data_IF_999236681963
#
_entry.id   IF_999236681963
#
_cell.length_a   1.000
_cell.length_b   1.000
_cell.length_c   1.000
_cell.angle_alpha   90.00
_cell.angle_beta   90.00
_cell.angle_gamma   90.00
#
_symmetry.space_group_name_H-M   'P 1'
#
loop_
_entity.id
_entity.type
_entity.pdbx_description
1 polymer ?
#
# COMPACT_ATOMS: atom_id res chain seq x y z
N UNK A 1 5.37 -9.67 -5.59
CA UNK A 1 6.82 -8.95 -5.19
C UNK A 1 7.52 -10.05 -3.92
N UNK A 2 8.71 -10.47 -4.61
CA UNK A 2 9.24 -11.93 -3.74
C UNK A 2 10.78 -10.63 -2.85
N UNK A 3 10.85 -11.60 -1.80
CA UNK A 3 11.85 -11.19 -0.80
C UNK A 3 12.39 -12.43 -0.40
N UNK A 4 13.50 -12.84 -0.89
CA UNK A 4 14.39 -13.97 -0.18
C UNK A 4 13.22 -15.30 -0.26
N UNK A 5 12.91 -15.12 -1.45
CA UNK A 5 11.94 -16.20 -1.88
C UNK A 5 10.83 -16.13 -1.37
N UNK A 6 10.20 -15.37 -0.84
CA UNK A 6 8.95 -15.00 -0.10
C UNK A 6 8.06 -14.39 -0.95
N UNK A 7 6.75 -14.60 -1.07
CA UNK A 7 6.26 -13.15 -1.83
C UNK A 7 5.34 -12.55 -0.33
N UNK A 8 6.29 -11.19 -0.37
CA UNK A 8 5.88 -10.50 0.98
C UNK A 8 4.89 -9.23 0.07
N UNK A 9 4.37 -8.97 -0.85
CA UNK A 9 3.79 -8.12 -1.27
C UNK A 9 3.02 -7.67 -3.00
N UNK A 10 2.67 -6.53 -3.26
CA UNK A 10 2.35 -6.14 -4.50
C UNK A 10 2.59 -4.72 -4.90
N UNK A 11 3.49 -4.58 -5.54
CA UNK A 11 3.70 -2.94 -6.03
C UNK A 11 2.40 -2.89 -7.19
N UNK A 12 1.47 -1.83 -7.41
CA UNK A 12 0.64 -0.83 -7.79
C UNK A 12 0.87 0.26 -8.13
N UNK A 13 -0.51 0.55 -9.19
CA UNK A 13 -0.49 1.39 -10.07
C UNK A 13 -1.26 1.66 -10.49
N UNK A 14 -2.17 3.22 -10.19
CA UNK A 14 -3.36 3.69 -10.74
C UNK A 14 -3.61 3.82 -12.11
N UNK A 15 -4.70 3.66 -12.78
CA UNK A 15 -4.63 3.74 -14.44
C UNK A 15 -4.91 5.30 -14.70
N UNK A 16 -4.89 5.98 -13.45
CA UNK A 16 -4.65 7.76 -13.64
C UNK A 16 -3.23 8.34 -13.73
N UNK A 17 -2.34 7.07 -14.44
CA UNK A 17 -0.66 7.65 -14.18
C UNK A 17 -0.37 8.25 -13.36
N UNK A 18 -1.06 8.47 -12.07
CA UNK A 18 -0.18 9.58 -11.10
C UNK A 18 -0.45 8.49 -9.55
N UNK A 19 -1.11 7.52 -9.21
CA UNK A 19 -1.41 6.68 -8.05
C UNK A 19 -0.10 5.63 -8.39
N UNK A 20 0.36 5.73 -7.59
CA UNK A 20 1.10 4.06 -6.99
C UNK A 20 1.60 3.95 -5.56
N UNK A 21 1.79 2.56 -5.27
CA UNK A 21 2.23 1.96 -3.88
C UNK A 21 2.77 1.24 -3.89
N UNK A 22 3.02 0.69 -2.26
CA UNK A 22 2.79 -1.34 -2.11
C UNK A 22 2.14 -1.44 -0.93
N UNK A 23 1.57 -2.46 -1.33
CA UNK A 23 0.76 -3.64 -0.06
C UNK A 23 1.70 -4.66 0.10
N UNK A 24 1.47 -4.64 1.37
CA UNK A 24 2.28 -5.58 1.72
C UNK A 24 1.44 -6.68 2.51
N UNK A 25 2.05 -7.91 2.15
CA UNK A 25 1.22 -8.61 2.73
C UNK A 25 1.23 -8.96 4.48
N UNK A 26 -0.23 -9.03 4.87
CA UNK A 26 -0.18 -9.31 6.94
C UNK A 26 0.63 -9.45 7.61
N UNK A 27 0.87 -11.13 6.86
CA UNK A 27 2.22 -12.18 7.22
C UNK A 27 3.61 -11.80 6.99
N UNK A 28 3.50 -10.69 6.60
CA UNK A 28 5.24 -10.55 6.24
C UNK A 28 5.76 -9.03 7.12
N UNK A 29 5.04 -8.64 8.43
CA UNK A 29 5.35 -7.41 8.89
C UNK A 29 6.75 -7.42 9.82
N UNK A 30 7.64 -8.19 10.11
CA UNK A 30 8.41 -8.73 10.69
C UNK A 30 9.66 -8.91 9.49
N UNK A 31 9.41 -9.65 8.37
CA UNK A 31 10.12 -9.88 7.29
C UNK A 31 10.01 -8.57 6.45
N UNK A 32 9.71 -8.19 5.74
CA UNK A 32 9.21 -6.93 4.95
C UNK A 32 9.35 -5.73 5.74
N UNK A 33 9.90 -5.56 7.16
CA UNK A 33 9.43 -4.12 7.92
C UNK A 33 10.17 -2.60 6.99
N UNK A 34 10.95 -2.53 6.32
CA UNK A 34 11.33 -1.70 5.78
C UNK A 34 11.07 -1.46 4.43
N UNK A 35 10.71 -2.77 3.94
CA UNK A 35 10.27 -3.04 2.30
C UNK A 35 8.84 -1.66 2.00
N UNK A 36 8.18 -1.62 2.62
CA UNK A 36 7.15 0.18 2.66
C UNK A 36 7.79 1.45 1.90
N UNK A 37 8.45 1.70 3.08
CA UNK A 37 9.85 2.58 3.07
C UNK A 37 10.18 2.57 1.30
N UNK A 38 11.15 1.52 1.60
CA UNK A 38 12.13 1.52 0.48
C UNK A 38 11.19 1.67 -0.81
N UNK A 39 9.86 1.11 -1.13
CA UNK A 39 9.37 1.25 -2.35
C UNK A 39 8.40 2.70 -2.47
N UNK A 40 8.55 3.26 -1.51
CA UNK A 40 8.06 4.84 -0.99
C UNK A 40 8.42 5.44 -1.74
N UNK A 41 9.95 5.70 -1.76
CA UNK A 41 11.14 6.26 -2.08
C UNK A 41 11.43 6.41 -3.35
N UNK A 42 11.91 4.98 -4.09
CA UNK A 42 11.22 5.10 -5.36
C UNK A 42 10.56 5.42 -6.24
N UNK A 43 8.92 4.85 -6.07
CA UNK A 43 7.84 5.56 -6.19
C UNK A 43 7.13 6.98 -6.16
N UNK A 44 8.48 7.98 -5.25
CA UNK A 44 8.63 9.29 -4.97
C UNK A 44 9.56 9.95 -5.95
N UNK A 45 10.69 8.81 -6.50
CA UNK A 45 11.52 9.38 -7.13
C UNK A 45 11.07 9.26 -8.73
N UNK A 46 10.63 8.17 -8.82
CA UNK A 46 9.82 8.26 -10.21
C UNK A 46 8.89 9.30 -10.81
N UNK A 47 8.02 9.51 -9.36
CA UNK A 47 7.05 11.02 -9.27
C UNK A 47 7.90 12.34 -9.74
N UNK A 48 9.02 12.27 -9.19
CA UNK A 48 9.99 13.94 -9.32
C UNK A 48 10.70 13.89 -10.74
N UNK A 49 10.51 12.60 -11.61
CA UNK A 49 11.09 12.53 -13.02
C UNK A 49 9.80 12.69 -13.57
N UNK A 50 8.41 12.75 -13.34
CA UNK A 50 7.64 12.69 -13.99
C UNK A 50 7.32 11.81 -15.09
N UNK A 51 7.31 10.27 -14.05
CA UNK A 51 7.35 9.33 -14.92
C UNK A 51 5.81 8.40 -14.44
N UNK A 52 5.43 8.31 -15.51
CA UNK A 52 3.93 8.15 -15.64
C UNK A 52 4.12 6.62 -14.10
N UNK A 53 2.91 6.24 -13.77
CA UNK A 53 2.79 5.23 -12.52
C UNK A 53 2.94 4.01 -12.71
N UNK A 54 2.55 3.96 -13.93
CA UNK A 54 2.82 2.02 -13.89
C UNK A 54 3.73 2.18 -14.64
N UNK A 55 4.67 2.81 -15.63
CA UNK A 55 6.07 2.97 -16.16
C UNK A 55 6.92 2.91 -14.92
N UNK A 56 6.65 3.43 -13.69
CA UNK A 56 7.20 3.33 -12.24
C UNK A 56 7.19 1.96 -11.90
N UNK A 57 6.16 1.51 -12.08
CA UNK A 57 6.23 0.03 -11.66
C UNK A 57 7.23 -1.22 -12.32
N UNK A 58 6.39 -1.14 -13.50
CA UNK A 58 7.28 -1.93 -14.73
C UNK A 58 8.27 -1.98 -15.07
N UNK A 59 9.29 -0.68 -15.27
CA UNK A 59 10.62 -1.10 -14.98
C UNK A 59 11.50 -1.65 -14.03
N UNK A 60 10.26 -1.58 -12.84
CA UNK A 60 11.42 -3.08 -11.45
C UNK A 60 10.80 -4.20 -12.02
N UNK A 61 10.25 -5.19 -13.25
CA UNK A 61 9.88 -6.50 -13.36
C UNK A 61 11.11 -6.83 -13.86
N UNK A 62 11.61 -7.99 -13.64
CA UNK A 62 12.84 -8.49 -14.15
C UNK A 62 14.44 -8.18 -13.43
N UNK A 63 14.67 -6.78 -12.55
CA UNK A 63 15.37 -6.44 -12.20
C UNK A 63 15.98 -7.73 -11.11
N UNK A 64 17.19 -7.29 -10.61
CA UNK A 64 17.46 -8.29 -9.74
C UNK A 64 17.42 -8.02 -8.11
N UNK A 65 17.11 -9.03 -7.63
CA UNK A 65 16.48 -8.39 -5.89
C UNK A 65 17.34 -7.45 -5.19
N UNK A 66 16.46 -6.79 -4.61
CA UNK A 66 17.49 -5.95 -3.55
C UNK A 66 16.85 -6.80 -2.61
N UNK A 67 17.87 -6.18 -1.52
CA UNK A 67 18.13 -7.08 -0.14
C UNK A 67 17.05 -6.22 1.21
N UNK A 68 16.64 -4.75 0.80
CA UNK A 68 15.15 -4.30 1.79
C UNK A 68 13.99 -4.65 0.89
N UNK A 69 14.15 -4.13 -0.77
CA UNK A 69 12.90 -4.11 -1.32
C UNK A 69 12.08 -5.42 -2.08
N UNK A 70 13.33 -6.62 -2.33
CA UNK A 70 12.83 -7.26 -2.97
C UNK A 70 12.79 -6.55 -4.38
N UNK A 71 12.25 -7.89 -5.13
CA UNK A 71 12.41 -8.22 -6.38
C UNK A 71 10.68 -8.33 -6.91
N UNK A 72 10.85 -7.88 -8.74
CA UNK A 72 9.46 -8.52 -9.31
C UNK A 72 10.06 -9.41 -10.83
N UNK A 73 9.79 -10.81 -10.34
CA UNK A 73 10.23 -11.66 -11.30
C UNK A 73 9.83 -11.16 -12.24
N UNK A 74 10.81 -11.80 -13.59
CA UNK A 74 10.54 -11.66 -14.65
C UNK A 74 9.11 -12.04 -15.44
N UNK A 75 8.72 -13.03 -15.15
CA UNK A 75 7.50 -13.48 -15.12
C UNK A 75 6.34 -13.22 -14.39
N UNK A 76 6.41 -12.14 -14.09
CA UNK A 76 5.70 -11.75 -12.97
C UNK A 76 4.07 -11.64 -13.54
N UNK A 77 3.21 -11.41 -13.45
CA UNK A 77 1.76 -11.47 -14.02
C UNK A 77 1.19 -9.98 -13.85
N UNK A 78 0.92 -9.00 -14.75
CA UNK A 78 0.22 -7.72 -14.60
C UNK A 78 -1.06 -7.76 -13.95
N UNK A 79 -2.00 -7.80 -12.94
CA UNK A 79 -3.25 -7.78 -12.69
C UNK A 79 -4.29 -6.59 -12.29
N UNK A 80 -5.40 -6.13 -12.99
CA UNK A 80 -6.14 -5.26 -13.05
C UNK A 80 -7.06 -5.40 -11.86
N UNK A 81 -7.08 -4.34 -10.71
CA UNK A 81 -8.15 -4.33 -9.73
C UNK A 81 -9.26 -3.08 -9.71
N UNK A 82 -10.36 -2.95 -9.74
CA UNK A 82 -11.02 -1.66 -9.77
C UNK A 82 -10.84 -0.18 -8.70
N UNK A 83 -10.69 -1.34 -7.97
CA UNK A 83 -10.25 -0.05 -6.22
C UNK A 83 -9.07 -0.98 -5.50
N UNK A 84 -9.05 0.07 -4.16
CA UNK A 84 -7.79 -0.97 -3.38
C UNK A 84 -8.29 -1.70 -2.56
N UNK A 85 -9.76 -1.83 -2.29
CA UNK A 85 -10.53 -3.07 -1.51
C UNK A 85 -9.79 -4.17 -2.43
N UNK A 86 -10.40 -4.50 -3.73
CA UNK A 86 -10.44 -5.45 -4.56
C UNK A 86 -8.75 -5.73 -4.93
N UNK A 87 -7.71 -4.92 -4.75
CA UNK A 87 -6.71 -5.09 -4.34
C UNK A 87 -5.93 -5.70 -3.05
N UNK A 88 -6.78 -5.54 -2.16
CA UNK A 88 -6.73 -6.18 -0.76
C UNK A 88 -7.15 -7.41 -1.54
N UNK A 89 -8.14 -7.55 -1.60
CA UNK A 89 -8.81 -9.17 -1.73
C UNK A 89 -7.80 -10.20 -2.64
N UNK A 90 -6.95 -9.52 -3.95
CA UNK A 90 -6.12 -10.29 -4.32
C UNK A 90 -5.15 -11.22 -3.46
N UNK A 91 -4.67 -10.77 -1.97
CA UNK A 91 -3.70 -10.77 -1.01
C UNK A 91 -4.70 -11.65 -0.06
N UNK A 92 -5.59 -11.22 0.44
CA UNK A 92 -6.44 -12.00 1.63
C UNK A 92 -8.05 -12.09 1.21
N UNK A 93 -8.49 -12.72 0.59
CA UNK A 93 -9.81 -13.00 -0.07
C UNK A 93 -10.81 -12.64 0.71
N UNK A 94 -10.65 -12.70 2.11
CA UNK A 94 -11.22 -12.65 3.72
C UNK A 94 -11.33 -11.15 3.98
N UNK A 95 -10.76 -10.33 3.16
CA UNK A 95 -10.19 -8.86 3.52
C UNK A 95 -11.82 -8.03 3.91
N UNK A 96 -12.27 -7.12 4.37
CA UNK A 96 -13.13 -6.75 5.03
C UNK A 96 -12.38 -5.14 5.18
N UNK A 97 -13.12 -4.46 4.67
CA UNK A 97 -12.80 -3.23 5.13
C UNK A 97 -13.37 -2.87 6.47
N UNK A 98 -12.06 -2.64 7.33
CA UNK A 98 -12.48 -1.97 8.70
C UNK A 98 -12.69 -0.51 8.54
N UNK A 99 -13.45 -0.26 9.58
CA UNK A 99 -12.98 1.73 10.05
C UNK A 99 -12.40 2.29 10.36
N UNK A 100 -11.39 0.84 10.83
CA UNK A 100 -9.83 1.61 10.94
C UNK A 100 -8.89 1.62 9.83
N UNK A 101 -9.67 1.30 8.32
CA UNK A 101 -8.82 1.09 7.21
C UNK A 101 -9.06 2.81 6.56
N UNK A 102 -10.35 3.58 7.16
CA UNK A 102 -10.92 4.98 6.94
C UNK A 102 -9.36 5.93 7.32
N UNK A 103 -8.23 5.31 8.26
CA UNK A 103 -7.53 6.09 8.64
C UNK A 103 -6.30 6.21 7.00
N UNK A 104 -6.19 5.58 6.62
CA UNK A 104 -5.55 5.64 5.13
C UNK A 104 -6.45 6.76 4.20
N UNK A 105 -7.22 6.90 4.67
CA UNK A 105 -7.82 8.23 3.61
C UNK A 105 -8.34 9.55 4.39
N UNK A 106 -7.24 9.86 5.60
CA UNK A 106 -6.85 10.91 5.88
C UNK A 106 -8.36 11.42 7.28
N UNK A 107 -9.35 10.62 7.92
CA UNK A 107 -9.85 10.92 8.83
C UNK A 107 -10.19 9.72 9.29
N UNK A 108 -9.62 9.44 11.04
CA UNK A 108 -9.76 8.74 12.47
C UNK A 108 -10.93 8.37 12.30
N UNK A 109 -11.66 6.91 12.91
CA UNK A 109 -12.80 6.46 13.21
C UNK A 109 -14.36 7.11 13.94
N UNK A 110 -13.12 8.31 14.69
CA UNK A 110 -13.81 9.21 15.39
C UNK A 110 -14.35 10.21 14.13
N UNK A 111 -14.01 10.80 12.74
CA UNK A 111 -14.68 11.98 11.97
C UNK A 111 -12.84 12.55 12.43
N UNK A 112 -11.80 12.51 13.47
CA UNK A 112 -10.79 13.63 13.55
C UNK A 112 -9.46 13.20 12.23
N UNK A 113 -9.39 14.56 11.56
CA UNK A 113 -8.53 14.70 10.76
C UNK A 113 -7.33 14.14 11.10
N UNK A 114 -6.70 13.38 10.42
CA UNK A 114 -5.23 13.21 10.40
C UNK A 114 -4.08 13.87 9.87
N UNK A 115 -4.30 14.86 8.87
CA UNK A 115 -3.53 15.66 8.45
C UNK A 115 -4.39 17.09 9.74
N UNK A 116 -2.85 17.11 10.42
CA UNK A 116 -3.06 18.24 11.72
C UNK A 116 -3.59 19.37 11.38
N UNK A 117 -3.01 19.99 10.60
CA UNK A 117 -3.30 21.87 9.80
C UNK A 117 -4.80 21.64 9.91
N UNK A 118 -5.88 20.90 9.96
CA UNK A 118 -7.13 20.71 9.46
C UNK A 118 -7.70 20.56 10.90
N UNK A 119 -7.20 20.37 11.84
CA UNK A 119 -7.49 20.50 13.19
C UNK A 119 -7.24 19.01 14.03
N UNK A 120 -7.47 19.56 15.31
CA UNK A 120 -6.50 18.27 16.10
C UNK A 120 -7.83 16.88 16.68
N UNK A 121 -9.05 17.12 16.34
CA UNK A 121 -10.41 16.37 16.84
C UNK A 121 -10.77 16.60 18.50
N UNK A 122 -12.04 16.00 19.42
CA UNK A 122 -12.09 16.17 19.96
C UNK A 122 -11.10 15.86 21.12
N UNK A 123 -11.15 16.26 22.19
CA UNK A 123 -10.42 15.48 23.58
C UNK A 123 -11.18 14.07 23.88
N UNK A 124 -11.50 13.48 23.35
CA UNK A 124 -12.25 11.99 23.60
C UNK A 124 -12.79 11.20 22.53
N UNK A 125 -12.28 10.33 22.81
CA UNK A 125 -12.47 9.28 21.18
C UNK A 125 -13.64 8.47 22.08
N UNK A 126 -15.46 8.85 21.61
CA UNK A 126 -16.30 7.82 21.89
C UNK A 126 -16.22 6.62 21.24
N UNK A 127 -15.77 5.58 21.64
CA UNK A 127 -15.71 4.07 21.54
C UNK A 127 -17.21 4.00 21.65
N UNK A 128 -18.30 3.88 20.83
CA UNK A 128 -19.47 3.22 21.14
C UNK A 128 -18.98 1.65 20.87
N UNK A 129 -19.71 0.98 21.77
CA UNK A 129 -19.73 -0.57 21.42
C UNK A 129 -20.49 -0.68 21.35
N UNK A 130 -20.46 -1.99 20.16
CA UNK A 130 -21.68 -2.47 19.97
C UNK A 130 -22.38 -3.27 21.19
N UNK A 131 -24.07 -2.80 20.97
CA UNK A 131 -24.99 -3.04 22.01
C UNK A 131 -25.44 -4.59 21.87
N UNK A 132 -25.10 -5.51 22.31
CA UNK A 132 -25.36 -6.69 22.08
C UNK A 132 -27.04 -7.24 22.28
#
# INVERSE_FOLDING_TARGET
MMLNGDHVGYLWAGTDDRSAGFLRRPGFLDVAYETPVFWSQRLQEASRRELPSREAVRQWIGRPEDLIGGGIPADATERTAADYTELRRLDDPGYRLSPTDSILYGELPDGSPMDRSKGWGPLSFTCRRPTT
#
